data_IF_672951320387
#
_entry.id   IF_672951320387
#
_cell.length_a   1.000
_cell.length_b   1.000
_cell.length_c   1.000
_cell.angle_alpha   90.00
_cell.angle_beta   90.00
_cell.angle_gamma   90.00
#
_symmetry.space_group_name_H-M   'P 1'
#
loop_
_entity.id
_entity.type
_entity.pdbx_description
1 polymer ?
#
# COMPACT_ATOMS: atom_id res chain seq x y z
N UNK A 1 23.79 -0.97 22.02
CA UNK A 1 22.60 -1.71 22.68
C UNK A 1 22.63 -2.94 21.92
N UNK A 2 21.57 -3.68 22.41
CA UNK A 2 21.33 -4.56 20.99
C UNK A 2 20.59 -4.62 20.27
N UNK A 3 21.05 -5.20 19.05
CA UNK A 3 20.19 -5.20 17.83
C UNK A 3 18.10 -5.48 18.08
N UNK A 4 17.23 -4.41 17.89
CA UNK A 4 16.23 -4.35 17.68
C UNK A 4 15.78 -6.13 16.45
N UNK A 5 15.58 -6.79 16.90
CA UNK A 5 14.85 -8.15 16.42
C UNK A 5 13.78 -7.74 15.61
N UNK A 6 13.50 -8.22 13.98
CA UNK A 6 12.16 -7.87 13.93
C UNK A 6 11.75 -9.36 13.18
N UNK A 7 10.58 -10.08 12.95
CA UNK A 7 10.38 -11.20 12.39
C UNK A 7 9.12 -10.18 11.20
N UNK A 8 8.90 -10.48 10.01
CA UNK A 8 8.02 -10.37 9.24
C UNK A 8 7.02 -11.57 8.59
N UNK A 9 5.98 -12.06 9.47
CA UNK A 9 5.55 -12.90 8.22
C UNK A 9 4.64 -12.89 7.05
N UNK A 10 4.96 -13.27 6.30
CA UNK A 10 5.04 -13.12 4.79
C UNK A 10 5.65 -13.13 3.89
N UNK A 11 5.30 -13.36 2.38
CA UNK A 11 6.30 -13.67 1.54
C UNK A 11 6.06 -12.93 -0.16
N UNK A 12 5.31 -11.96 -0.10
CA UNK A 12 4.74 -10.67 -1.33
C UNK A 12 5.42 -9.80 -1.16
N UNK A 13 5.02 -8.87 -2.65
CA UNK A 13 5.82 -7.73 -2.58
C UNK A 13 5.78 -6.58 -1.54
N UNK A 14 4.23 -6.50 -0.93
CA UNK A 14 4.31 -5.97 0.23
C UNK A 14 6.02 -5.84 1.03
N UNK A 15 5.18 -7.43 1.61
CA UNK A 15 6.58 -7.67 2.81
C UNK A 15 7.80 -7.30 2.48
N UNK A 16 8.17 -8.03 1.37
CA UNK A 16 9.54 -7.48 0.73
C UNK A 16 9.94 -5.77 0.82
N UNK A 17 8.61 -4.92 0.76
CA UNK A 17 8.67 -3.62 0.52
C UNK A 17 9.43 -3.11 1.93
N UNK A 18 8.61 -3.69 2.89
CA UNK A 18 8.55 -3.67 4.53
C UNK A 18 9.79 -3.99 4.33
N UNK A 19 10.31 -5.08 4.83
CA UNK A 19 11.67 -5.61 5.18
C UNK A 19 12.78 -4.74 4.28
N UNK A 20 12.60 -4.42 3.15
CA UNK A 20 13.80 -3.46 2.41
C UNK A 20 13.75 -2.00 3.27
N UNK A 21 12.23 -1.37 3.76
CA UNK A 21 12.42 0.11 4.22
C UNK A 21 13.14 -0.38 5.81
N UNK A 22 12.95 -1.39 6.64
CA UNK A 22 13.38 -2.25 7.50
C UNK A 22 15.00 -2.13 8.13
N UNK A 23 15.17 -2.75 6.86
CA UNK A 23 16.76 -2.39 6.68
C UNK A 23 17.82 -1.56 6.39
N UNK A 24 16.73 -0.21 5.75
CA UNK A 24 17.43 1.17 5.90
C UNK A 24 17.60 1.84 6.84
N UNK A 25 16.61 1.29 8.09
CA UNK A 25 16.64 1.85 9.45
C UNK A 25 17.91 2.09 10.12
N UNK A 26 18.55 3.09 10.82
CA UNK A 26 19.35 3.48 11.62
C UNK A 26 19.34 3.23 13.10
N UNK A 27 19.86 2.57 13.88
CA UNK A 27 20.66 1.32 13.80
C UNK A 27 19.78 0.23 13.05
N UNK A 28 20.56 -0.62 11.72
CA UNK A 28 20.00 -1.32 11.46
C UNK A 28 19.26 -2.61 11.95
N UNK A 29 17.71 -3.11 12.14
CA UNK A 29 17.63 -4.18 12.85
C UNK A 29 18.13 -5.32 12.60
N UNK A 30 18.01 -6.82 13.11
CA UNK A 30 18.03 -7.95 12.45
C UNK A 30 16.42 -8.30 12.01
N UNK A 31 16.98 -8.72 10.91
CA UNK A 31 15.79 -8.73 10.06
C UNK A 31 15.06 -10.41 9.93
N UNK A 32 14.11 -11.05 10.28
CA UNK A 32 13.73 -12.78 9.82
C UNK A 32 12.54 -12.39 9.18
N UNK A 33 12.05 -13.57 8.40
CA UNK A 33 11.02 -13.57 7.56
C UNK A 33 10.59 -15.12 7.03
N UNK A 34 9.07 -15.03 7.20
CA UNK A 34 8.70 -16.51 7.54
C UNK A 34 7.22 -16.56 6.61
N UNK A 35 7.22 -17.09 5.46
CA UNK A 35 8.72 -18.10 4.38
C UNK A 35 9.53 -17.02 4.19
N UNK A 36 8.98 -15.81 3.34
CA UNK A 36 9.95 -14.94 2.87
C UNK A 36 9.41 -15.55 1.60
N UNK A 37 10.47 -14.55 0.36
CA UNK A 37 10.98 -14.88 -1.17
C UNK A 37 12.21 -14.28 -1.51
N UNK A 38 12.49 -14.94 -2.73
CA UNK A 38 13.88 -14.88 -2.92
C UNK A 38 14.53 -13.49 -2.98
N UNK A 39 13.97 -12.71 -3.18
CA UNK A 39 14.07 -11.02 -2.72
C UNK A 39 14.47 -10.49 -1.24
N UNK A 40 13.65 -10.70 -0.58
CA UNK A 40 13.73 -11.23 1.15
C UNK A 40 14.79 -12.00 1.77
N UNK A 41 15.06 -13.07 1.10
CA UNK A 41 16.33 -13.57 1.84
C UNK A 41 17.78 -13.18 1.60
N UNK A 42 17.87 -11.94 0.42
CA UNK A 42 19.16 -11.36 0.29
C UNK A 42 19.00 -10.62 1.90
N UNK A 43 18.07 -9.60 2.00
CA UNK A 43 17.93 -8.62 3.17
C UNK A 43 17.81 -9.29 4.92
N UNK A 44 16.85 -10.68 5.11
CA UNK A 44 16.82 -11.12 5.80
C UNK A 44 17.04 -12.31 6.35
N UNK A 45 17.12 -13.20 7.08
CA UNK A 45 16.92 -14.39 7.39
C UNK A 45 15.52 -15.37 6.90
N UNK A 46 15.58 -16.00 6.43
CA UNK A 46 13.91 -16.72 5.81
C UNK A 46 13.80 -18.20 6.60
N UNK A 47 12.62 -18.10 7.23
CA UNK A 47 12.48 -19.74 7.53
C UNK A 47 11.10 -20.20 7.05
N UNK A 48 11.63 -21.81 7.01
CA UNK A 48 10.37 -22.18 6.27
C UNK A 48 8.76 -22.61 7.20
N UNK A 49 7.73 -21.50 7.40
CA UNK A 49 7.03 -21.46 8.15
C UNK A 49 6.09 -21.26 7.39
N UNK A 50 4.87 -21.22 6.65
CA UNK A 50 4.41 -20.91 6.23
C UNK A 50 3.08 -19.89 6.65
N UNK A 51 2.37 -19.18 5.79
CA UNK A 51 1.57 -18.26 6.49
C UNK A 51 0.31 -18.47 7.36
N UNK A 52 -0.24 -19.90 6.38
CA UNK A 52 -1.09 -20.73 7.31
C UNK A 52 -0.86 -21.78 8.78
N UNK A 53 0.43 -21.53 8.78
CA UNK A 53 1.12 -22.35 10.23
C UNK A 53 1.00 -21.35 11.59
N UNK A 54 0.11 -21.42 11.64
CA UNK A 54 -0.17 -20.50 13.47
C UNK A 54 0.84 -20.36 14.47
N UNK A 55 0.84 -22.60 14.55
CA UNK A 55 1.68 -23.00 15.55
C UNK A 55 3.13 -22.61 15.14
N UNK A 56 3.57 -23.16 14.18
CA UNK A 56 4.72 -22.90 13.66
C UNK A 56 5.51 -21.43 13.87
N UNK A 57 4.66 -20.32 13.55
CA UNK A 57 4.79 -18.50 13.73
C UNK A 57 4.97 -18.56 15.28
N UNK A 58 4.41 -19.20 15.92
CA UNK A 58 4.70 -18.90 17.23
C UNK A 58 5.86 -19.71 18.15
N UNK A 59 6.41 -21.10 17.20
CA UNK A 59 7.50 -21.92 17.37
C UNK A 59 8.88 -21.04 17.10
N UNK A 60 8.51 -20.48 15.95
CA UNK A 60 9.75 -19.80 15.52
C UNK A 60 10.00 -18.44 16.23
N UNK A 61 8.91 -17.85 16.72
CA UNK A 61 8.48 -16.73 17.61
C UNK A 61 9.50 -17.08 18.50
N UNK A 62 9.19 -18.15 19.13
CA UNK A 62 10.00 -18.39 20.72
C UNK A 62 11.36 -19.25 20.56
N UNK A 63 11.63 -19.66 19.30
CA UNK A 63 12.89 -19.63 18.76
C UNK A 63 14.41 -18.31 18.68
N UNK A 64 13.53 -17.46 17.83
CA UNK A 64 14.62 -16.43 17.48
C UNK A 64 14.21 -15.17 18.59
N UNK A 65 13.08 -15.05 19.33
CA UNK A 65 12.53 -14.14 20.61
C UNK A 65 12.80 -12.69 19.55
N UNK A 66 11.75 -12.57 18.79
CA UNK A 66 11.82 -11.11 18.04
C UNK A 66 11.69 -9.96 19.05
N UNK A 67 12.03 -8.62 18.80
CA UNK A 67 11.14 -7.91 19.84
C UNK A 67 10.03 -7.34 19.24
N UNK A 68 9.65 -7.84 18.03
CA UNK A 68 8.79 -6.81 17.18
C UNK A 68 8.33 -7.81 16.05
N UNK A 69 6.80 -8.95 16.26
CA UNK A 69 6.73 -9.60 15.35
C UNK A 69 5.65 -8.59 14.01
N UNK A 70 6.20 -8.56 12.46
CA UNK A 70 5.00 -7.56 11.85
C UNK A 70 4.58 -8.77 10.96
N UNK A 71 2.46 -8.97 11.16
CA UNK A 71 1.72 -9.86 10.28
C UNK A 71 1.36 -9.02 8.92
N UNK A 72 1.96 -9.62 7.59
CA UNK A 72 1.83 -8.73 6.13
C UNK A 72 0.48 -8.84 5.77
N UNK A 73 0.01 -9.98 5.22
CA UNK A 73 -1.25 -10.61 4.71
C UNK A 73 -2.31 -10.61 5.69
N UNK A 74 -3.60 -10.57 4.86
CA UNK A 74 -4.74 -10.53 5.94
C UNK A 74 -4.91 -12.01 6.08
N UNK A 75 -4.75 -13.33 5.55
CA UNK A 75 -5.46 -14.52 5.66
C UNK A 75 -4.71 -14.96 7.17
N UNK A 76 -3.53 -14.71 7.72
CA UNK A 76 -2.83 -15.11 9.39
C UNK A 76 -4.25 -14.27 10.10
N UNK A 77 -3.75 -13.07 9.82
CA UNK A 77 -5.03 -12.17 10.75
C UNK A 77 -5.88 -12.80 10.76
N UNK A 78 -6.86 -12.45 9.70
CA UNK A 78 -8.49 -13.24 10.22
C UNK A 78 -8.28 -14.54 10.51
N UNK A 79 -7.58 -15.46 10.49
CA UNK A 79 -7.11 -16.82 11.32
C UNK A 79 -6.32 -16.60 12.61
N UNK A 80 -6.37 -15.63 13.23
CA UNK A 80 -5.79 -15.37 14.59
C UNK A 80 -4.35 -15.54 14.91
N UNK A 81 -3.59 -15.36 13.84
CA UNK A 81 -2.33 -15.12 13.92
C UNK A 81 -1.50 -14.09 15.06
N UNK A 82 -1.93 -13.05 15.22
CA UNK A 82 -1.62 -11.66 16.09
C UNK A 82 -1.97 -12.05 17.39
N UNK A 83 -3.57 -12.99 18.17
CA UNK A 83 -3.75 -13.44 19.06
C UNK A 83 -3.29 -14.12 19.47
N UNK A 84 -2.25 -15.23 19.00
CA UNK A 84 -1.30 -16.49 19.48
C UNK A 84 -0.65 -15.80 19.18
N UNK A 85 0.28 -14.71 19.14
CA UNK A 85 1.75 -14.29 18.66
C UNK A 85 1.08 -13.32 20.56
N UNK A 86 0.61 -12.48 20.55
CA UNK A 86 0.36 -11.64 21.78
C UNK A 86 -0.14 -12.51 22.98
N UNK A 87 -0.90 -13.77 22.95
CA UNK A 87 -0.66 -14.69 23.78
C UNK A 87 0.47 -15.31 24.18
N UNK A 88 1.59 -15.62 23.70
CA UNK A 88 2.95 -15.83 23.43
C UNK A 88 3.78 -15.11 24.02
N UNK A 89 3.30 -13.79 24.90
CA UNK A 89 4.05 -12.49 25.23
C UNK A 89 4.84 -11.61 24.11
N UNK A 90 4.91 -11.73 22.82
CA UNK A 90 5.08 -10.87 21.68
C UNK A 90 4.58 -9.73 21.00
N UNK A 91 5.22 -8.53 21.49
CA UNK A 91 4.97 -7.55 20.33
C UNK A 91 4.45 -7.45 19.27
N UNK A 92 3.20 -7.37 18.85
CA UNK A 92 2.60 -7.57 17.58
C UNK A 92 2.28 -6.31 16.67
N UNK A 93 2.69 -6.33 15.71
CA UNK A 93 2.00 -4.69 14.44
C UNK A 93 1.12 -6.31 13.64
N UNK A 94 -0.04 -5.94 13.98
CA UNK A 94 -1.09 -6.75 13.37
C UNK A 94 -2.49 -6.68 14.45
N UNK A 95 -3.51 -6.61 13.90
CA UNK A 95 -4.58 -6.78 14.49
C UNK A 95 -4.95 -8.14 14.51
N UNK A 96 -5.80 -8.01 16.07
CA UNK A 96 -6.72 -9.48 16.32
C UNK A 96 -7.67 -10.27 15.26
N UNK A 97 -7.74 -11.30 15.24
CA UNK A 97 -9.21 -12.17 14.44
C UNK A 97 -10.15 -10.76 14.24
N UNK A 98 -10.60 -10.66 15.63
CA UNK A 98 -11.77 -10.00 16.06
C UNK A 98 -11.91 -8.54 15.16
N UNK A 99 -10.39 -7.83 15.12
CA UNK A 99 -10.17 -6.42 14.59
C UNK A 99 -9.86 -6.83 13.58
N UNK A 100 -9.26 -7.67 12.62
CA UNK A 100 -9.06 -7.81 10.99
C UNK A 100 -10.15 -8.17 10.62
N UNK A 101 -11.24 -8.61 11.17
CA UNK A 101 -12.73 -8.81 10.58
C UNK A 101 -13.15 -7.90 9.87
N UNK A 102 -12.52 -6.52 10.32
CA UNK A 102 -12.97 -5.18 9.31
C UNK A 102 -12.87 -5.47 8.03
N UNK A 103 -11.72 -6.25 7.58
CA UNK A 103 -11.55 -6.46 6.12
C UNK A 103 -12.12 -8.28 5.94
N UNK A 104 -12.20 -8.98 6.65
CA UNK A 104 -12.77 -10.19 6.69
C UNK A 104 -13.85 -10.05 6.77
N UNK A 105 -15.22 -9.07 7.01
CA UNK A 105 -16.79 -8.83 6.78
C UNK A 105 -16.74 -7.38 6.25
N UNK A 106 -16.83 -7.41 4.82
CA UNK A 106 -18.02 -5.92 4.82
C UNK A 106 -19.23 -5.53 4.88
N UNK A 107 -19.92 -6.73 5.45
CA UNK A 107 -21.02 -6.53 6.40
C UNK A 107 -20.65 -5.63 7.35
N UNK A 108 -20.07 -6.51 8.40
CA UNK A 108 -19.68 -6.11 9.23
C UNK A 108 -18.49 -4.63 9.86
N UNK A 109 -17.79 -4.30 8.08
CA UNK A 109 -17.13 -2.92 8.30
C UNK A 109 -18.55 -2.07 7.90
N UNK A 110 -19.31 -2.13 7.20
CA UNK A 110 -20.56 -0.88 7.37
C UNK A 110 -21.32 -1.12 8.29
N UNK A 111 -21.05 -1.93 9.32
CA UNK A 111 -21.79 -2.10 10.87
C UNK A 111 -21.05 -1.14 11.67
N UNK A 112 -20.03 -1.05 11.48
CA UNK A 112 -18.69 -0.18 12.34
C UNK A 112 -18.97 1.11 11.61
N UNK A 113 -18.51 0.95 10.52
CA UNK A 113 -18.80 2.49 10.05
C UNK A 113 -20.35 2.98 10.30
N UNK A 114 -21.31 2.96 10.20
CA UNK A 114 -22.67 3.27 10.65
C UNK A 114 -22.66 3.91 11.80
N UNK A 115 -22.05 2.79 12.80
CA UNK A 115 -21.77 3.05 14.23
C UNK A 115 -20.88 4.07 14.86
N UNK A 116 -19.76 4.19 14.05
CA UNK A 116 -18.42 5.54 14.38
C UNK A 116 -19.39 6.68 13.46
N UNK A 117 -20.42 6.87 12.76
CA UNK A 117 -20.85 8.04 11.79
C UNK A 117 -19.59 8.19 10.44
N UNK A 118 -19.50 7.07 9.78
CA UNK A 118 -17.72 6.61 8.93
C UNK A 118 -18.82 7.24 7.69
N UNK A 119 -18.70 7.98 6.82
CA UNK A 119 -19.21 8.22 5.51
C UNK A 119 -18.69 7.04 4.58
N UNK A 120 -19.76 6.39 4.08
CA UNK A 120 -19.38 5.32 2.92
C UNK A 120 -20.80 5.38 2.36
N UNK A 121 -20.30 3.91 1.06
CA UNK A 121 -21.60 3.81 0.46
C UNK A 121 -22.74 3.29 0.91
N UNK A 122 -23.94 3.82 0.48
CA UNK A 122 -25.35 2.98 1.10
C UNK A 122 -25.04 1.70 0.67
N UNK A 123 -25.57 1.06 1.31
CA UNK A 123 -25.49 -0.29 1.42
C UNK A 123 -26.97 -1.47 1.47
N UNK A 124 -26.83 -2.72 0.82
CA UNK A 124 -27.68 -3.90 1.61
C UNK A 124 -27.29 -4.94 1.67
N UNK A 125 -27.12 -5.79 2.61
CA UNK A 125 -26.21 -7.28 2.17
C UNK A 125 -27.42 -8.31 2.11
N UNK A 126 -27.51 -9.11 1.48
CA UNK A 126 -28.16 -9.73 0.84
C UNK A 126 -28.19 -11.55 0.67
N UNK A 127 -28.50 -12.62 1.63
CA UNK A 127 -28.22 -13.76 1.89
C UNK A 127 -29.15 -14.84 1.02
N UNK A 128 -29.92 -14.52 0.32
CA UNK A 128 -30.76 -15.32 -0.41
C UNK A 128 -30.97 -14.67 -2.11
N UNK A 129 -30.88 -15.42 -3.51
CA UNK A 129 -31.15 -15.14 -5.04
C UNK A 129 -32.28 -13.78 -4.89
N UNK A 130 -33.67 -14.35 -4.17
CA UNK A 130 -34.85 -13.68 -4.78
C UNK A 130 -34.66 -12.11 -4.01
N UNK A 131 -33.50 -11.98 -3.18
CA UNK A 131 -33.17 -10.46 -2.14
C UNK A 131 -32.86 -9.63 -3.37
N UNK A 132 -31.90 -10.40 -4.39
CA UNK A 132 -30.98 -9.52 -5.53
C UNK A 132 -31.49 -8.22 -6.48
N UNK A 133 -32.81 -8.78 -6.79
CA UNK A 133 -33.24 -7.41 -7.52
C UNK A 133 -33.98 -6.28 -6.89
N UNK A 134 -34.68 -6.73 -5.50
CA UNK A 134 -34.53 -5.21 -4.71
C UNK A 134 -33.53 -4.54 -3.62
N UNK A 135 -32.67 -5.58 -3.86
CA UNK A 135 -31.41 -4.96 -2.87
C UNK A 135 -30.29 -3.84 -4.04
N UNK A 136 -30.39 -3.89 -5.31
CA UNK A 136 -30.52 -3.30 -6.62
C UNK A 136 -31.06 -2.09 -6.47
N UNK A 137 -32.45 -2.79 -7.23
CA UNK A 137 -32.78 -1.40 -6.56
C UNK A 137 -33.63 -0.20 -5.84
N UNK A 138 -32.56 -0.89 -4.14
CA UNK A 138 -32.34 -0.08 -3.01
C UNK A 138 -31.38 0.56 -3.30
N UNK A 139 -30.23 0.59 -4.11
CA UNK A 139 -28.85 1.54 -3.66
C UNK A 139 -28.64 1.67 -5.08
N UNK A 140 -29.19 1.63 -6.31
CA UNK A 140 -29.61 2.07 -7.65
C UNK A 140 -31.00 1.92 -8.17
N UNK A 141 -31.71 3.29 -7.53
CA UNK A 141 -33.20 2.81 -7.90
C UNK A 141 -33.50 3.67 -9.13
N UNK A 142 -32.80 4.31 -10.29
CA UNK A 142 -32.57 4.92 -11.35
C UNK A 142 -32.32 3.89 -12.14
N UNK A 143 -31.14 3.25 -12.08
CA UNK A 143 -30.65 2.36 -13.01
C UNK A 143 -29.79 3.50 -13.96
N UNK A 144 -29.47 4.59 -13.34
CA UNK A 144 -28.59 5.17 -13.90
C UNK A 144 -26.86 5.26 -14.36
N UNK A 145 -26.46 4.72 -12.92
CA UNK A 145 -25.38 4.51 -12.53
C UNK A 145 -25.04 2.63 -12.48
N UNK A 146 -23.26 2.67 -12.67
CA UNK A 146 -22.93 1.18 -12.56
C UNK A 146 -23.50 0.46 -11.18
N UNK A 147 -23.91 -0.64 -11.06
CA UNK A 147 -24.21 -1.58 -9.80
C UNK A 147 -22.80 -1.66 -9.28
N UNK A 148 -22.73 -2.11 -7.73
CA UNK A 148 -21.59 -2.81 -7.31
C UNK A 148 -22.06 -3.68 -6.78
N UNK A 149 -21.34 -4.48 -6.88
CA UNK A 149 -21.72 -6.47 -6.47
C UNK A 149 -20.40 -7.17 -5.56
N UNK A 150 -20.58 -6.99 -4.77
CA UNK A 150 -19.27 -7.20 -3.27
C UNK A 150 -19.91 -8.46 -2.97
N UNK A 151 -19.02 -9.55 -3.37
CA UNK A 151 -18.83 -10.87 -2.26
C UNK A 151 -18.44 -10.48 -0.86
N UNK A 152 -19.37 -11.28 0.20
CA UNK A 152 -18.59 -10.78 1.87
C UNK A 152 -17.41 -11.85 1.96
N UNK A 153 -17.09 -11.41 2.90
CA UNK A 153 -15.52 -12.10 2.86
C UNK A 153 -13.95 -11.48 2.79
N UNK A 154 -13.18 -12.26 2.48
CA UNK A 154 -11.83 -11.63 1.86
C UNK A 154 -11.84 -12.56 0.67
N UNK A 155 -11.65 -11.91 -1.12
CA UNK A 155 -11.64 -12.53 -2.17
C UNK A 155 -10.67 -11.88 -3.17
N UNK A 156 -9.71 -11.50 -2.44
CA UNK A 156 -8.73 -10.70 -3.03
C UNK A 156 -8.95 -9.94 -4.48
N UNK A 157 -9.70 -9.24 -4.24
CA UNK A 157 -10.12 -8.53 -5.58
C UNK A 157 -10.89 -9.32 -6.51
N UNK A 158 -11.78 -10.62 -6.09
CA UNK A 158 -12.08 -11.49 -7.44
C UNK A 158 -13.81 -11.20 -7.23
N UNK A 159 -13.86 -10.91 -5.80
CA UNK A 159 -15.19 -11.14 -5.71
C UNK A 159 -15.91 -9.68 -5.57
N UNK A 160 -15.38 -8.58 -6.34
CA UNK A 160 -16.28 -7.32 -6.41
C UNK A 160 -16.45 -7.06 -8.17
N UNK A 161 -17.64 -6.70 -8.53
CA UNK A 161 -18.05 -6.07 -9.95
C UNK A 161 -18.78 -5.10 -10.14
N UNK A 162 -18.33 -4.24 -10.67
CA UNK A 162 -18.79 -3.02 -10.98
C UNK A 162 -19.17 -3.06 -12.63
N UNK A 163 -20.79 -3.18 -12.74
CA UNK A 163 -21.02 -2.96 -13.79
C UNK A 163 -22.51 -2.22 -14.22
N UNK A 164 -22.45 -1.78 -15.58
CA UNK A 164 -23.62 -1.27 -16.12
C UNK A 164 -24.64 -2.29 -16.57
N UNK A 165 -24.42 -3.58 -16.86
CA UNK A 165 -24.98 -4.57 -16.96
C UNK A 165 -26.07 -5.16 -15.73
N UNK A 166 -27.37 -4.86 -16.07
CA UNK A 166 -27.98 -5.73 -14.46
C UNK A 166 -28.14 -6.89 -14.26
N UNK A 167 -28.12 -7.56 -15.76
CA UNK A 167 -27.57 -9.34 -15.53
C UNK A 167 -26.80 -9.76 -15.13
N UNK A 168 -25.70 -9.11 -15.33
CA UNK A 168 -24.67 -9.22 -15.12
C UNK A 168 -24.04 -9.00 -13.58
N UNK A 169 -24.92 -8.17 -13.23
CA UNK A 169 -24.81 -8.02 -11.70
C UNK A 169 -25.48 -8.98 -10.90
N UNK A 170 -26.97 -9.48 -11.38
CA UNK A 170 -27.88 -10.31 -10.93
C UNK A 170 -26.82 -11.64 -10.75
N UNK A 171 -26.00 -11.97 -11.72
CA UNK A 171 -25.70 -13.31 -12.22
C UNK A 171 -24.76 -13.51 -11.23
N UNK A 172 -23.72 -12.52 -11.23
CA UNK A 172 -22.14 -12.51 -10.27
C UNK A 172 -22.76 -12.45 -8.38
N UNK A 173 -23.95 -11.80 -8.19
CA UNK A 173 -24.44 -12.38 -7.40
C UNK A 173 -25.05 -13.50 -6.61
N UNK A 174 -25.58 -14.02 -7.79
CA UNK A 174 -26.32 -15.05 -7.30
C UNK A 174 -25.89 -16.26 -7.67
N UNK A 175 -24.02 -16.31 -8.58
CA UNK A 175 -23.08 -17.60 -8.44
C UNK A 175 -22.76 -17.20 -6.66
N UNK A 176 -22.18 -15.95 -6.31
CA UNK A 176 -21.57 -15.92 -4.46
C UNK A 176 -22.80 -16.70 -3.71
N UNK A 177 -23.92 -16.43 -3.79
CA UNK A 177 -25.33 -16.90 -2.98
C UNK A 177 -25.17 -18.27 -2.64
N UNK A 178 -24.95 -18.81 -4.48
CA UNK A 178 -25.32 -20.23 -4.72
C UNK A 178 -24.17 -20.93 -4.06
N UNK A 179 -22.88 -20.44 -4.01
CA UNK A 179 -21.64 -20.74 -3.26
C UNK A 179 -21.62 -20.86 -1.95
N UNK A 180 -22.98 -19.86 -0.95
CA UNK A 180 -22.93 -20.50 0.30
C UNK A 180 -22.46 -18.85 1.10
N UNK A 181 -22.09 -18.28 0.25
CA UNK A 181 -21.34 -16.90 0.68
C UNK A 181 -22.84 -15.71 1.12
N UNK A 182 -22.74 -14.08 1.39
CA UNK A 182 -23.41 -13.32 1.27
C UNK A 182 -22.93 -12.34 0.06
N UNK A 183 -23.66 -11.55 0.00
CA UNK A 183 -23.26 -9.85 -0.95
C UNK A 183 -23.89 -9.34 -0.55
N UNK A 184 -23.00 -8.12 0.02
CA UNK A 184 -22.95 -6.83 -0.48
C UNK A 184 -23.54 -5.57 -1.72
N UNK A 185 -24.49 -5.58 -1.80
CA UNK A 185 -24.59 -4.56 -3.13
C UNK A 185 -24.37 -2.77 -2.64
N UNK A 186 -23.85 -1.80 -3.37
CA UNK A 186 -23.63 -0.84 -2.48
C UNK A 186 -24.31 0.01 -3.74
N UNK A 187 -24.49 1.41 -3.60
CA UNK A 187 -23.96 2.14 -4.24
C UNK A 187 -22.79 2.66 -4.90
N UNK A 188 -23.15 3.20 -6.12
CA UNK A 188 -21.66 3.66 -6.84
C UNK A 188 -21.55 4.66 -6.35
N UNK A 189 -19.87 4.69 -6.11
CA UNK A 189 -19.09 5.97 -5.95
C UNK A 189 -18.35 6.34 -6.89
N UNK A 190 -18.72 7.83 -7.39
CA UNK A 190 -18.15 8.68 -8.14
C UNK A 190 -17.02 9.27 -7.72
N UNK A 191 -16.11 9.83 -8.53
CA UNK A 191 -14.75 10.21 -8.36
C UNK A 191 -13.96 9.63 -8.02
N UNK A 192 -12.42 9.77 -8.12
CA UNK A 192 -10.75 9.26 -7.90
C UNK A 192 -11.09 8.53 -6.43
N UNK A 193 -10.42 7.38 -6.54
CA UNK A 193 -10.07 6.78 -5.75
C UNK A 193 -8.57 7.07 -5.28
N UNK A 194 -8.28 6.86 -4.20
CA UNK A 194 -7.43 7.33 -2.44
C UNK A 194 -7.36 5.90 -1.92
N UNK A 195 -5.90 5.52 -1.71
CA UNK A 195 -5.57 4.83 -0.52
C UNK A 195 -4.75 5.43 0.65
N UNK A 196 -5.23 5.39 1.79
CA UNK A 196 -4.20 5.98 2.58
C UNK A 196 -3.89 4.73 4.20
N UNK A 197 -2.50 4.64 4.21
CA UNK A 197 -2.63 3.99 5.61
C UNK A 197 -2.36 4.87 6.67
N UNK A 198 -3.10 4.12 7.80
CA UNK A 198 -3.49 4.80 9.35
C UNK A 198 -2.57 3.80 10.20
N UNK A 199 -1.72 4.04 10.49
CA UNK A 199 -1.25 3.11 11.84
C UNK A 199 -1.69 3.52 13.00
N UNK A 200 -2.00 2.39 13.76
CA UNK A 200 -2.87 2.69 14.92
C UNK A 200 -2.30 1.40 15.89
N UNK A 201 -2.84 2.09 17.10
CA UNK A 201 -1.55 1.28 18.62
C UNK A 201 -2.96 0.98 19.10
N UNK A 202 -4.58 1.21 18.56
CA UNK A 202 -5.40 0.51 19.24
C UNK A 202 -6.40 2.11 19.91
N UNK A 203 -5.34 2.91 20.13
CA UNK A 203 -6.44 4.18 20.60
C UNK A 203 -6.01 5.34 20.05
N UNK A 204 -4.85 5.45 19.32
CA UNK A 204 -4.22 7.23 18.34
C UNK A 204 -4.19 6.63 16.79
N UNK A 205 -4.54 6.90 16.01
CA UNK A 205 -4.11 7.14 14.36
C UNK A 205 -2.98 8.44 13.66
N UNK A 206 -2.32 7.75 12.77
CA UNK A 206 -0.87 8.56 12.67
C UNK A 206 -0.70 7.88 11.21
N UNK A 207 -1.40 9.26 10.01
CA UNK A 207 -1.37 8.88 8.76
C UNK A 207 -0.38 9.17 8.25
N UNK A 208 0.30 7.74 6.88
CA UNK A 208 0.87 7.92 6.04
C UNK A 208 0.56 9.08 4.78
N UNK A 209 1.38 8.92 3.90
CA UNK A 209 1.03 9.50 2.76
C UNK A 209 0.18 8.56 2.16
N UNK A 210 -0.74 9.32 1.29
CA UNK A 210 -1.95 8.62 0.24
C UNK A 210 -1.38 8.55 -0.99
N UNK A 211 -1.59 6.98 -1.45
CA UNK A 211 -1.00 6.57 -2.66
C UNK A 211 -2.61 6.71 -3.87
N UNK A 212 -2.35 6.14 -5.09
CA UNK A 212 -3.59 5.93 -5.49
C UNK A 212 -3.09 4.56 -6.33
N UNK A 213 -3.70 2.87 -6.55
CA UNK A 213 -3.39 1.88 -7.25
C UNK A 213 -4.49 2.20 -8.52
N UNK A 214 -3.86 0.84 -9.35
CA UNK A 214 -4.29 0.42 -10.38
C UNK A 214 -4.60 -0.68 -10.50
N UNK A 215 -6.23 -0.57 -10.31
CA UNK A 215 -6.87 -1.95 -10.28
C UNK A 215 -7.15 -3.20 -11.59
N UNK A 216 -7.09 -2.48 -12.27
CA UNK A 216 -7.72 -3.51 -14.02
C UNK A 216 -6.18 -3.85 -14.29
N UNK A 217 -6.56 -4.57 -15.06
CA UNK A 217 -5.46 -5.53 -15.98
C UNK A 217 -4.78 -5.11 -17.04
N UNK A 218 -5.46 -4.37 -17.40
CA UNK A 218 -4.60 -3.60 -18.78
C UNK A 218 -4.91 -1.64 -19.03
N UNK A 219 -3.81 -1.28 -19.47
CA UNK A 219 -4.21 0.47 -20.11
C UNK A 219 -5.22 1.17 -19.77
N UNK A 220 -5.35 2.00 -19.50
CA UNK A 220 -6.67 2.94 -19.77
C UNK A 220 -7.80 2.17 -19.26
N UNK A 221 -7.68 1.88 -17.80
CA UNK A 221 -8.62 1.12 -16.97
C UNK A 221 -9.31 0.01 -17.68
N UNK A 222 -8.96 -0.98 -18.49
CA UNK A 222 -9.52 -1.96 -19.20
C UNK A 222 -9.03 -3.58 -18.57
N UNK A 223 -9.82 -3.93 -19.03
CA UNK A 223 -9.92 -5.56 -18.48
C UNK A 223 -10.46 -6.12 -17.40
N UNK A 224 -9.73 -6.86 -16.87
CA UNK A 224 -10.69 -7.26 -14.96
C UNK A 224 -10.03 -6.84 -14.24
N UNK A 225 -10.42 -7.17 -13.27
CA UNK A 225 -9.88 -6.17 -11.84
C UNK A 225 -9.10 -7.28 -11.44
N UNK A 226 -8.36 -6.71 -10.49
CA UNK A 226 -6.88 -7.89 -10.51
C UNK A 226 -6.49 -7.41 -8.58
N UNK A 227 -5.36 -7.34 -8.04
CA UNK A 227 -4.55 -6.90 -6.47
C UNK A 227 -4.19 -5.75 -7.11
N UNK A 228 -4.02 -5.17 -8.37
CA UNK A 228 -3.35 -3.85 -8.35
C UNK A 228 -1.85 -4.10 -9.29
N UNK A 229 -2.01 -3.03 -10.61
CA UNK A 229 -1.08 -3.25 -11.51
C UNK A 229 -0.03 -2.62 -11.22
N UNK A 230 -0.28 -1.17 -10.32
CA UNK A 230 0.72 -0.20 -10.25
C UNK A 230 -0.10 0.76 -9.23
N UNK A 231 0.85 1.57 -8.64
CA UNK A 231 0.58 2.77 -7.75
C UNK A 231 1.66 3.85 -7.90
N UNK A 232 1.39 4.78 -7.28
CA UNK A 232 2.03 6.03 -6.97
C UNK A 232 1.93 7.14 -5.52
N UNK A 233 2.72 7.88 -5.33
CA UNK A 233 2.83 8.70 -4.16
C UNK A 233 3.57 9.74 -4.69
N UNK A 234 3.64 11.36 -4.24
CA UNK A 234 2.20 11.50 -3.37
C UNK A 234 1.64 11.60 -4.98
N UNK A 235 -0.22 12.21 -4.13
CA UNK A 235 -1.08 12.63 -5.12
C UNK A 235 -1.22 14.37 -5.60
N UNK A 236 -0.97 14.67 -6.34
CA UNK A 236 -0.58 16.11 -6.58
C UNK A 236 -2.13 16.61 -6.68
N UNK A 237 -2.66 16.46 -7.10
CA UNK A 237 -4.38 16.18 -7.00
C UNK A 237 -4.95 16.21 -5.80
N UNK A 238 -4.48 15.61 -4.86
CA UNK A 238 -5.59 15.57 -3.92
C UNK A 238 -5.87 16.52 -2.99
N UNK A 239 -6.83 16.98 -2.84
CA UNK A 239 -6.95 18.45 -1.58
C UNK A 239 -5.96 18.49 -0.97
N UNK A 240 -4.88 19.46 -0.27
CA UNK A 240 -4.65 20.08 0.86
C UNK A 240 -5.20 19.29 2.20
N UNK A 241 -4.40 18.23 3.29
CA UNK A 241 -4.86 17.75 4.34
C UNK A 241 -6.13 17.10 4.42
N UNK A 242 -5.86 16.18 3.29
CA UNK A 242 -6.68 14.73 3.22
C UNK A 242 -6.06 14.22 4.30
N UNK A 243 -5.22 13.66 4.38
CA UNK A 243 -4.81 12.90 5.52
C UNK A 243 -5.18 13.10 6.48
N UNK A 244 -5.44 14.75 7.26
CA UNK A 244 -5.80 14.71 8.67
C UNK A 244 -7.47 14.57 8.46
N UNK A 245 -7.83 15.03 7.73
CA UNK A 245 -9.63 15.07 7.04
C UNK A 245 -9.77 13.10 7.08
N UNK A 246 -8.92 12.30 6.73
CA UNK A 246 -9.60 10.99 6.78
C UNK A 246 -8.93 10.79 8.20
N UNK A 247 -8.33 11.10 9.19
CA UNK A 247 -7.57 10.71 10.54
C UNK A 247 -9.33 11.23 11.21
N UNK A 248 -9.22 12.55 11.39
CA UNK A 248 -10.10 12.73 12.06
C UNK A 248 -11.85 12.27 11.51
N UNK A 249 -12.36 12.04 10.19
CA UNK A 249 -13.47 11.86 9.80
C UNK A 249 -13.62 10.25 9.67
N UNK A 250 -12.64 9.57 9.64
CA UNK A 250 -12.75 7.86 9.15
C UNK A 250 -12.14 7.11 10.10
N UNK A 251 -10.47 7.23 9.95
CA UNK A 251 -9.41 6.69 10.77
C UNK A 251 -10.16 6.52 12.17
N UNK A 252 -9.66 7.89 12.81
CA UNK A 252 -9.56 7.59 14.68
C UNK A 252 -11.35 7.09 15.42
N UNK A 253 -12.51 7.55 14.05
CA UNK A 253 -13.95 7.13 14.75
C UNK A 253 -13.88 5.78 14.76
N UNK A 254 -13.67 5.33 13.85
CA UNK A 254 -13.27 3.64 13.60
C UNK A 254 -12.21 2.70 14.49
N UNK A 255 -11.06 3.28 14.65
CA UNK A 255 -10.82 2.31 15.67
C UNK A 255 -11.11 2.96 17.18
N UNK A 256 -11.92 4.18 17.70
CA UNK A 256 -12.52 4.85 18.85
C UNK A 256 -13.29 3.54 18.80
N UNK A 257 -14.37 3.54 17.81
CA UNK A 257 -15.49 2.06 17.77
C UNK A 257 -15.52 0.73 18.23
N UNK A 258 -13.98 1.01 17.67
CA UNK A 258 -13.68 -0.94 17.58
C UNK A 258 -12.77 -0.96 18.90
N UNK A 259 -12.26 0.23 19.73
CA UNK A 259 -11.46 0.12 21.09
C UNK A 259 -13.32 0.22 22.00
N UNK A 260 -14.60 0.81 22.01
CA UNK A 260 -15.27 1.08 22.55
C UNK A 260 -16.17 -0.67 22.61
N UNK A 261 -16.52 -1.53 21.51
CA UNK A 261 -16.67 -2.95 21.52
C UNK A 261 -15.53 -3.73 22.46
N UNK A 262 -14.28 -3.39 23.04
CA UNK A 262 -13.38 -3.88 23.50
C UNK A 262 -12.61 -4.75 22.48
N UNK A 263 -12.19 -4.67 21.44
CA UNK A 263 -11.59 -4.98 20.51
C UNK A 263 -10.82 -3.78 19.49
N UNK A 264 -9.71 -3.38 20.16
CA UNK A 264 -8.87 -2.59 19.64
C UNK A 264 -8.23 -2.66 18.24
N UNK A 265 -7.69 -1.75 17.71
CA UNK A 265 -7.11 -2.10 16.47
C UNK A 265 -5.59 -2.17 16.23
N UNK A 266 -4.65 -2.56 16.54
CA UNK A 266 -3.50 -2.35 16.19
C UNK A 266 -2.94 -2.82 15.21
N UNK A 267 -2.04 -2.03 14.79
CA UNK A 267 -1.51 -2.35 13.13
C UNK A 267 -2.07 -1.42 11.93
N UNK A 268 -2.09 -1.58 10.45
CA UNK A 268 -2.37 -0.51 9.48
C UNK A 268 -4.11 -0.67 9.35
N UNK A 269 -4.80 0.50 9.40
CA UNK A 269 -5.97 1.16 8.91
C UNK A 269 -5.59 1.20 7.51
N UNK A 270 -5.94 0.39 6.50
CA UNK A 270 -6.13 0.79 5.57
C UNK A 270 -7.28 1.75 4.69
N UNK A 271 -7.06 2.87 4.69
CA UNK A 271 -8.56 3.53 3.90
C UNK A 271 -8.68 3.11 2.76
N UNK A 272 -9.22 2.49 1.89
CA UNK A 272 -9.74 3.07 0.45
C UNK A 272 -10.89 3.63 0.36
N UNK A 273 -10.87 4.61 0.00
CA UNK A 273 -11.79 6.03 -0.51
C UNK A 273 -11.99 6.32 -1.72
N UNK A 274 -13.27 7.04 -1.94
CA UNK A 274 -13.33 7.84 -3.48
C UNK A 274 -13.88 9.16 -3.14
N UNK A 275 -12.99 9.95 -3.30
CA UNK A 275 -13.26 11.73 -3.45
C UNK A 275 -14.34 11.76 -4.12
N UNK A 276 -15.88 12.05 -3.83
CA UNK A 276 -16.74 11.84 -4.27
C UNK A 276 -17.20 13.15 -4.30
N UNK A 277 -18.47 14.08 -4.99
CA UNK A 277 -19.04 15.21 -5.57
C UNK A 277 -19.78 15.36 -4.21
N UNK A 278 -20.03 14.21 -3.34
CA UNK A 278 -21.10 14.65 -2.25
C UNK A 278 -19.69 14.40 -0.73
N UNK A 279 -18.59 14.76 -1.08
CA UNK A 279 -17.41 14.71 -0.23
C UNK A 279 -16.75 12.77 0.09
N UNK A 280 -15.89 13.21 1.02
CA UNK A 280 -14.85 11.77 0.92
C UNK A 280 -16.03 10.51 1.76
N UNK A 281 -15.63 9.38 0.91
CA UNK A 281 -16.44 8.26 1.11
C UNK A 281 -15.55 7.11 1.41
N UNK A 282 -16.11 5.77 2.68
CA UNK A 282 -14.64 5.09 2.82
C UNK A 282 -15.55 4.04 1.59
N UNK A 283 -14.50 3.48 0.41
CA UNK A 283 -14.83 2.33 -0.29
C UNK A 283 -14.72 0.74 0.35
N UNK A 284 -13.87 0.83 0.81
CA UNK A 284 -13.07 -0.62 1.72
C UNK A 284 -12.33 -0.30 2.55
N UNK A 285 -12.70 -1.30 3.71
CA UNK A 285 -10.89 -0.86 4.83
C UNK A 285 -10.25 -2.76 4.66
N UNK A 286 -8.54 -2.23 4.84
CA UNK A 286 -8.21 -3.53 4.86
C UNK A 286 -7.02 -3.48 5.92
N UNK A 287 -7.06 -4.76 6.66
CA UNK A 287 -6.48 -4.81 8.13
C UNK A 287 -4.86 -4.91 7.92
N UNK A 288 -4.46 -4.29 7.00
CA UNK A 288 -3.05 -4.68 6.64
C UNK A 288 -2.24 -3.67 6.05
N UNK A 289 -0.66 -3.58 5.57
CA UNK A 289 -0.60 -2.57 4.06
C UNK A 289 -0.95 -2.95 2.90
N UNK A 290 -0.97 -2.11 2.25
CA UNK A 290 -1.93 -2.74 1.01
C UNK A 290 -0.69 -3.11 -0.26
N UNK A 291 -0.94 -3.84 -1.40
CA UNK A 291 -0.16 -4.44 -1.93
C UNK A 291 -0.67 -3.78 -3.79
N UNK A 292 -0.32 -2.88 -4.41
CA UNK A 292 1.48 -2.45 -3.99
C UNK A 292 1.76 -0.57 -4.22
N UNK A 293 0.92 -0.58 -3.25
CA UNK A 293 1.21 0.34 -2.64
C UNK A 293 1.95 0.77 -1.43
N UNK A 294 2.04 -0.16 -0.58
CA UNK A 294 2.84 -0.27 0.19
C UNK A 294 4.67 0.12 -0.35
N UNK A 295 4.48 -0.19 -1.54
CA UNK A 295 6.09 0.24 -2.35
C UNK A 295 6.80 1.09 -2.45
N UNK A 296 5.73 2.18 -2.94
CA UNK A 296 5.50 3.41 -3.20
C UNK A 296 5.66 4.37 -1.87
N UNK A 297 4.27 4.53 -0.88
CA UNK A 297 4.41 4.92 0.16
C UNK A 297 5.88 4.81 1.27
N UNK A 298 6.45 3.69 1.24
CA UNK A 298 7.83 2.96 2.02
C UNK A 298 8.99 3.57 1.23
N UNK A 299 8.71 4.12 -0.18
CA UNK A 299 10.30 4.10 -0.72
C UNK A 299 9.88 5.74 -0.34
N UNK A 300 9.05 6.51 -0.38
CA UNK A 300 8.81 7.71 -0.09
C UNK A 300 9.61 8.14 1.46
N UNK A 301 9.51 7.35 2.67
CA UNK A 301 9.24 7.64 4.04
C UNK A 301 10.49 7.60 4.25
N UNK A 302 11.28 8.76 4.93
CA UNK A 302 12.17 9.17 5.59
C UNK A 302 12.61 8.54 6.93
N UNK A 303 11.43 8.59 7.85
CA UNK A 303 11.60 8.04 9.22
C UNK A 303 11.71 6.84 9.37
N UNK A 304 12.30 6.28 10.05
CA UNK A 304 12.62 5.14 10.40
C UNK A 304 11.20 4.18 10.73
N UNK A 305 11.47 3.34 10.24
CA UNK A 305 9.69 2.08 10.16
C UNK A 305 9.77 1.07 11.30
N UNK A 306 10.86 0.72 11.66
CA UNK A 306 10.99 0.12 12.76
C UNK A 306 10.56 0.79 14.20
N UNK A 307 11.07 1.67 14.47
CA UNK A 307 10.22 2.56 15.91
C UNK A 307 8.69 3.04 15.71
N UNK A 308 8.80 3.28 14.56
CA UNK A 308 7.10 3.76 14.55
C UNK A 308 5.91 2.02 14.64
N UNK A 309 6.41 1.25 13.94
CA UNK A 309 6.03 -0.24 14.13
C UNK A 309 5.98 -0.51 15.62
N UNK A 310 6.98 -0.59 16.24
CA UNK A 310 7.24 -1.41 17.36
C UNK A 310 6.32 -0.13 18.68
N UNK A 311 6.24 0.55 18.02
CA UNK A 311 5.40 1.88 19.53
C UNK A 311 4.03 1.65 19.30
N UNK A 312 3.71 1.40 17.96
CA UNK A 312 1.91 0.95 17.38
C UNK A 312 1.92 -0.45 18.36
N UNK A 313 3.48 -1.37 18.22
CA UNK A 313 2.93 -3.19 18.44
C UNK A 313 2.90 -2.64 20.54
N UNK A 314 3.09 -1.38 21.00
CA UNK A 314 3.18 -1.47 22.29
C UNK A 314 2.00 -0.59 22.61
N UNK A 315 1.53 0.16 21.86
CA UNK A 315 0.65 1.49 22.81
C UNK A 315 0.84 2.36 22.58
N UNK A 316 2.22 3.02 22.34
CA UNK A 316 2.91 3.95 22.69
C UNK A 316 3.36 5.09 21.13
N UNK A 317 2.47 4.75 20.22
CA UNK A 317 2.17 6.34 19.50
C UNK A 317 2.53 7.78 20.12
N UNK A 318 2.11 7.72 20.90
CA UNK A 318 2.53 9.13 21.17
C UNK A 318 3.54 9.58 21.75
N UNK A 319 4.55 9.01 21.56
CA UNK A 319 5.94 8.68 21.77
C UNK A 319 6.85 9.52 20.59
N UNK A 320 6.39 8.48 19.58
CA UNK A 320 6.83 8.87 18.11
C UNK A 320 7.28 10.08 17.37
N UNK A 321 7.48 10.63 17.30
CA UNK A 321 7.49 11.79 15.87
C UNK A 321 7.25 11.37 14.50
N UNK A 322 6.01 12.68 14.40
CA UNK A 322 5.37 12.22 12.81
C UNK A 322 6.19 11.46 11.81
N UNK A 323 5.76 10.89 11.32
CA UNK A 323 6.76 10.33 10.02
C UNK A 323 6.85 11.65 9.07
N UNK A 324 8.12 11.47 8.66
CA UNK A 324 8.79 12.84 7.60
C UNK A 324 8.68 11.87 6.11
N UNK A 325 8.76 12.46 5.17
CA UNK A 325 8.94 11.82 3.91
C UNK A 325 9.94 13.05 3.20
N UNK A 326 10.61 11.74 2.25
CA UNK A 326 12.02 12.07 1.09
C UNK A 326 10.91 13.35 0.46
N UNK A 327 11.28 14.03 -0.17
CA UNK A 327 11.32 14.90 -1.27
C UNK A 327 10.95 14.32 -2.74
N UNK A 328 10.05 14.75 -3.37
CA UNK A 328 9.91 14.06 -5.06
C UNK A 328 8.65 13.31 -5.13
N UNK A 329 8.56 12.27 -6.13
CA UNK A 329 8.06 10.92 -6.06
C UNK A 329 8.12 9.51 -6.08
N UNK A 330 7.45 8.56 -5.80
CA UNK A 330 7.56 7.19 -6.28
C UNK A 330 6.37 6.52 -7.05
N UNK A 331 6.63 6.15 -8.10
CA UNK A 331 5.97 5.12 -8.87
C UNK A 331 6.87 3.47 -8.99
N UNK A 332 5.50 2.43 -8.76
CA UNK A 332 5.89 1.51 -8.85
C UNK A 332 4.75 1.11 -10.06
N UNK A 333 5.28 -0.49 -10.69
CA UNK A 333 5.03 -0.77 -12.26
C UNK A 333 4.99 -2.51 -11.49
N UNK A 334 3.48 -3.25 -11.63
CA UNK A 334 3.85 -4.53 -11.63
C UNK A 334 3.83 -5.23 -12.95
N UNK A 335 5.25 -6.10 -12.67
CA UNK A 335 4.85 -7.04 -13.97
C UNK A 335 4.87 -8.73 -13.54
N UNK A 336 3.20 -9.18 -13.95
CA UNK A 336 2.32 -9.72 -14.45
C UNK A 336 2.78 -11.05 -15.36
N UNK A 337 2.34 -12.06 -14.58
CA UNK A 337 2.83 -13.43 -15.61
C UNK A 337 1.58 -13.41 -16.40
N UNK A 338 2.09 -14.50 -17.25
CA UNK A 338 0.97 -14.65 -18.33
C UNK A 338 -0.10 -15.09 -18.24
N UNK A 339 -1.62 -14.85 -18.02
CA UNK A 339 -2.59 -15.12 -18.02
C UNK A 339 -3.33 -14.78 -16.79
N UNK A 340 -2.69 -13.79 -16.05
CA UNK A 340 -2.94 -13.26 -14.71
C UNK A 340 -4.29 -12.42 -15.50
N UNK A 341 -5.65 -11.97 -14.62
CA UNK A 341 -5.50 -12.62 -12.90
C UNK A 341 -6.19 -14.04 -13.38
N UNK A 342 -7.11 -14.12 -14.48
CA UNK A 342 -8.01 -15.64 -14.59
C UNK A 342 -6.84 -16.83 -14.52
N UNK A 343 -5.51 -16.84 -14.78
CA UNK A 343 -5.18 -18.30 -14.97
C UNK A 343 -3.41 -17.74 -14.85
N UNK A 344 -3.01 -17.27 -13.91
CA UNK A 344 -1.11 -16.89 -13.81
C UNK A 344 -0.33 -18.62 -14.20
N UNK A 345 0.48 -18.09 -15.34
CA UNK A 345 1.21 -19.27 -15.58
C UNK A 345 2.31 -18.64 -14.41
N UNK A 346 3.22 -20.19 -14.26
CA UNK A 346 4.40 -19.97 -13.24
C UNK A 346 4.96 -21.12 -13.44
N UNK A 347 6.41 -21.10 -13.00
CA UNK A 347 7.49 -21.92 -13.28
C UNK A 347 8.27 -21.46 -14.34
N UNK A 348 7.95 -19.96 -15.03
CA UNK A 348 9.26 -19.29 -16.09
C UNK A 348 10.07 -19.15 -15.57
N UNK A 349 11.19 -19.17 -16.40
CA UNK A 349 12.76 -18.80 -15.75
C UNK A 349 12.24 -17.32 -15.91
N UNK A 350 12.96 -16.08 -14.97
CA UNK A 350 12.95 -14.77 -14.46
C UNK A 350 14.08 -14.12 -14.71
N UNK A 351 14.60 -13.28 -15.81
CA UNK A 351 15.93 -12.59 -15.75
C UNK A 351 15.55 -10.90 -15.53
N UNK A 352 16.75 -10.08 -15.60
CA UNK A 352 16.87 -8.73 -15.75
C UNK A 352 16.73 -8.29 -15.12
N UNK A 353 16.63 -8.61 -13.39
CA UNK A 353 16.87 -7.80 -12.39
C UNK A 353 17.74 -6.87 -12.48
N UNK A 354 18.69 -7.11 -12.47
CA UNK A 354 20.29 -6.45 -12.56
C UNK A 354 19.91 -5.22 -13.26
N UNK A 355 19.28 -5.94 -14.60
CA UNK A 355 19.58 -4.83 -15.27
C UNK A 355 18.20 -3.57 -15.49
N UNK A 356 17.39 -4.16 -14.63
CA UNK A 356 15.98 -3.35 -13.85
C UNK A 356 16.90 -2.14 -12.99
N UNK A 357 17.73 -2.48 -12.33
CA UNK A 357 17.86 -1.61 -11.00
C UNK A 357 19.65 -0.85 -12.18
N UNK A 358 19.95 -1.13 -12.88
CA UNK A 358 21.05 -0.08 -13.23
C UNK A 358 20.13 0.89 -14.21
N UNK A 359 18.87 1.05 -14.10
CA UNK A 359 18.51 1.86 -14.85
C UNK A 359 18.06 2.75 -13.28
N UNK A 360 18.39 2.17 -12.47
CA UNK A 360 17.52 3.22 -11.08
C UNK A 360 16.82 3.10 -10.20
N UNK A 361 15.79 2.00 -10.81
CA UNK A 361 14.62 0.86 -10.19
C UNK A 361 15.34 0.23 -8.73
N UNK A 362 13.88 0.30 -7.99
CA UNK A 362 13.99 -1.05 -7.54
C UNK A 362 13.43 -2.12 -7.60
N UNK A 363 14.10 -3.39 -7.52
CA UNK A 363 13.23 -4.70 -7.90
C UNK A 363 12.46 -5.00 -6.37
N UNK A 364 11.53 -5.14 -6.57
CA UNK A 364 10.50 -5.85 -5.51
C UNK A 364 10.20 -6.83 -5.68
N UNK A 365 10.47 -8.08 -5.28
CA UNK A 365 10.14 -10.11 -5.35
C UNK A 365 8.82 -9.85 -4.78
N UNK A 366 7.82 -10.65 -5.64
CA UNK A 366 6.20 -10.87 -5.08
C UNK A 366 6.25 -12.33 -5.64
N UNK A 367 5.53 -12.76 -6.40
CA UNK A 367 5.42 -14.39 -6.98
C UNK A 367 6.52 -14.82 -7.14
N UNK A 368 7.64 -14.95 -6.43
CA UNK A 368 8.55 -15.59 -6.99
C UNK A 368 9.26 -17.12 -6.28
N UNK A 369 10.56 -17.73 -6.84
CA UNK A 369 10.37 -18.83 -6.05
C UNK A 369 11.98 -19.49 -6.94
N UNK A 370 12.98 -19.55 -6.44
CA UNK A 370 14.29 -20.45 -6.48
C UNK A 370 14.09 -22.02 -7.09
N UNK A 371 14.18 -22.63 -8.08
CA UNK A 371 13.91 -23.54 -8.29
C UNK A 371 15.37 -24.54 -8.00
N UNK A 372 15.15 -26.01 -8.08
CA UNK A 372 16.08 -26.67 -7.54
C UNK A 372 17.56 -26.78 -7.73
N UNK A 373 17.49 -25.94 -9.08
CA UNK A 373 18.82 -25.91 -10.35
C UNK A 373 19.03 -24.70 -10.31
N UNK A 374 18.74 -23.50 -8.96
CA UNK A 374 19.19 -22.33 -8.54
C UNK A 374 18.26 -21.26 -9.60
N UNK A 375 18.02 -21.65 -10.76
CA UNK A 375 17.29 -20.58 -11.57
C UNK A 375 15.84 -19.92 -10.67
N UNK A 376 16.21 -18.57 -10.63
CA UNK A 376 14.76 -17.84 -10.81
C UNK A 376 13.64 -17.91 -11.12
N UNK A 377 12.37 -18.27 -10.61
CA UNK A 377 11.36 -18.55 -11.88
C UNK A 377 10.45 -18.01 -10.75
N UNK A 378 9.02 -17.33 -12.07
CA UNK A 378 7.64 -17.41 -11.66
C UNK A 378 6.69 -17.95 -10.34
N UNK A 379 6.29 -17.17 -9.49
CA UNK A 379 5.28 -18.26 -8.41
C UNK A 379 4.00 -17.92 -8.12
N UNK A 380 3.67 -16.67 -8.98
CA UNK A 380 2.28 -16.29 -8.87
C UNK A 380 2.35 -15.18 -10.25
N UNK A 381 1.16 -14.77 -9.65
CA UNK A 381 0.04 -14.08 -10.58
C UNK A 381 1.00 -12.52 -10.64
N UNK A 382 1.03 -11.56 -10.38
CA UNK A 382 1.93 -10.77 -9.81
C UNK A 382 3.27 -11.38 -9.40
N UNK A 383 4.32 -11.16 -10.23
CA UNK A 383 5.94 -11.51 -10.17
C UNK A 383 6.57 -10.83 -9.52
N UNK A 384 6.79 -9.82 -9.78
CA UNK A 384 7.86 -8.62 -9.45
C UNK A 384 7.05 -6.95 -9.32
N UNK A 385 7.81 -6.41 -8.53
CA UNK A 385 7.18 -4.75 -8.78
C UNK A 385 8.61 -3.75 -8.91
N UNK A 386 8.51 -2.86 -9.53
CA UNK A 386 9.62 -2.09 -10.30
C UNK A 386 9.39 -1.17 -9.74
N UNK A 387 10.39 -0.37 -8.92
CA UNK A 387 9.69 1.15 -8.04
C UNK A 387 10.68 1.84 -8.86
N UNK A 388 10.23 2.71 -9.22
CA UNK A 388 11.05 4.35 -9.51
C UNK A 388 10.85 5.43 -8.41
N UNK A 389 12.03 5.84 -8.18
CA UNK A 389 12.00 7.06 -7.39
C UNK A 389 12.12 8.27 -8.76
N UNK A 390 12.13 9.39 -8.11
CA UNK A 390 12.26 10.87 -8.43
C UNK A 390 12.18 12.03 -8.01
N UNK A 391 12.34 13.41 -8.46
CA UNK A 391 12.20 14.50 -8.01
C UNK A 391 10.51 14.65 -8.60
N UNK A 392 10.19 14.34 -9.52
CA UNK A 392 8.88 14.31 -9.78
C UNK A 392 7.92 12.93 -10.67
N UNK A 393 7.02 12.88 -10.39
CA UNK A 393 5.97 11.89 -10.98
C UNK A 393 6.54 11.20 -12.12
N UNK A 394 6.81 12.37 -13.23
CA UNK A 394 7.44 11.69 -14.40
C UNK A 394 8.79 11.28 -14.60
N UNK A 395 9.69 12.14 -13.67
CA UNK A 395 10.85 11.08 -13.80
C UNK A 395 11.02 9.64 -12.78
N UNK A 396 9.78 9.47 -11.84
CA UNK A 396 10.05 8.33 -11.09
C UNK A 396 8.68 7.53 -12.18
N UNK A 397 7.97 8.07 -13.04
CA UNK A 397 7.57 6.82 -13.55
C UNK A 397 8.58 6.24 -15.20
N UNK A 398 9.17 7.32 -15.32
CA UNK A 398 10.70 6.88 -16.42
C UNK A 398 10.94 5.97 -15.92
N UNK A 399 11.76 5.99 -14.30
CA UNK A 399 12.39 4.94 -13.98
C UNK A 399 11.74 3.45 -13.56
N UNK A 400 10.44 3.85 -13.39
CA UNK A 400 9.79 2.47 -13.14
C UNK A 400 9.69 1.24 -14.25
N UNK A 401 9.35 2.47 -15.52
CA UNK A 401 8.90 1.74 -16.45
C UNK A 401 10.18 1.26 -17.46
N UNK A 402 11.04 2.08 -17.86
CA UNK A 402 12.70 1.54 -18.08
C UNK A 402 13.12 0.25 -17.06
N UNK A 403 13.64 0.47 -16.37
CA UNK A 403 12.87 -0.29 -14.93
C UNK A 403 12.13 -2.13 -15.55
N UNK A 404 10.97 -2.18 -15.99
CA UNK A 404 10.02 -3.10 -16.05
C UNK A 404 10.42 -3.65 -17.35
N UNK A 405 10.61 -2.47 -18.45
CA UNK A 405 11.01 -3.14 -19.61
C UNK A 405 12.39 -3.99 -19.70
N UNK A 406 13.30 -4.14 -18.62
CA UNK A 406 14.63 -5.16 -18.79
C UNK A 406 14.08 -6.45 -18.12
N UNK A 407 12.91 -6.45 -17.42
CA UNK A 407 12.84 -7.90 -17.18
C UNK A 407 12.13 -8.79 -17.96
N UNK A 408 13.06 -9.95 -17.53
CA UNK A 408 12.80 -10.99 -19.48
C UNK A 408 11.91 -12.02 -18.40
N UNK A 409 10.50 -12.46 -18.62
CA UNK A 409 9.79 -13.42 -18.31
C UNK A 409 8.90 -13.47 -19.27
N UNK A 410 8.79 -14.70 -19.74
CA UNK A 410 8.14 -15.38 -20.89
C UNK A 410 6.17 -14.51 -20.82
N UNK A 411 6.39 -14.14 -22.14
CA UNK A 411 5.09 -13.76 -22.04
C UNK A 411 3.89 -13.25 -20.74
N UNK A 412 4.83 -12.69 -19.84
CA UNK A 412 4.61 -11.31 -18.82
C UNK A 412 4.05 -9.75 -19.07
N UNK A 413 3.10 -9.34 -18.93
CA UNK A 413 3.15 -7.93 -19.30
C UNK A 413 3.27 -7.23 -17.90
N UNK A 414 3.38 -5.43 -18.22
CA UNK A 414 2.67 -4.74 -17.37
C UNK A 414 2.10 -3.31 -18.18
N UNK A 415 1.29 -2.94 -17.12
CA UNK A 415 0.42 -1.28 -17.52
C UNK A 415 1.98 -0.32 -17.88
N UNK A 416 1.44 0.27 -18.82
CA UNK A 416 2.09 1.40 -19.55
C UNK A 416 1.82 3.20 -18.87
N UNK A 417 0.79 2.76 -18.38
CA UNK A 417 -0.12 4.48 -18.37
C UNK A 417 0.08 4.75 -16.48
N UNK A 418 0.60 3.61 -15.56
CA UNK A 418 0.64 4.24 -14.60
C UNK A 418 0.99 5.56 -14.43
N UNK A 419 0.77 6.05 -13.48
CA UNK A 419 1.16 7.52 -13.13
C UNK A 419 0.70 8.61 -14.32
N UNK A 420 0.72 8.31 -15.22
CA UNK A 420 0.34 8.95 -16.65
C UNK A 420 -0.08 10.19 -16.32
N UNK A 421 -1.50 10.11 -16.18
CA UNK A 421 -2.37 11.85 -16.15
C UNK A 421 -1.99 12.42 -14.96
N UNK A 422 -1.53 11.66 -14.04
CA UNK A 422 -1.56 12.28 -12.38
C UNK A 422 0.02 13.27 -12.85
N UNK A 423 0.98 12.61 -13.77
CA UNK A 423 2.26 13.29 -14.15
C UNK A 423 1.67 14.66 -15.14
N UNK A 424 1.33 14.45 -15.74
CA UNK A 424 0.88 15.59 -16.67
C UNK A 424 -0.07 16.56 -15.90
N UNK A 425 -0.73 16.56 -15.20
CA UNK A 425 -1.01 17.29 -14.03
C UNK A 425 -0.61 18.80 -13.60
N UNK A 426 0.68 17.70 -12.85
CA UNK A 426 1.76 18.60 -11.70
C UNK A 426 2.40 19.49 -12.36
N UNK A 427 2.17 20.48 -12.05
CA UNK A 427 3.16 22.13 -12.55
C UNK A 427 4.24 21.58 -12.37
N UNK A 428 4.96 22.27 -13.87
CA UNK A 428 6.87 22.03 -13.67
C UNK A 428 7.48 22.79 -12.95
N UNK A 429 8.01 21.75 -11.97
CA UNK A 429 8.86 22.47 -10.93
C UNK A 429 9.83 23.36 -11.69
N UNK A 430 9.80 24.69 -11.63
CA UNK A 430 10.72 25.44 -12.06
C UNK A 430 12.22 24.84 -11.91
N UNK A 431 13.26 24.71 -12.69
CA UNK A 431 14.52 24.30 -12.25
C UNK A 431 15.08 25.51 -11.37
N UNK A 432 15.70 25.38 -10.70
CA UNK A 432 16.86 26.31 -9.73
C UNK A 432 16.75 27.61 -10.62
N UNK A 433 16.70 28.29 -10.30
CA UNK A 433 17.00 29.73 -10.64
C UNK A 433 18.32 29.96 -10.92
N UNK A 434 19.58 29.94 -12.14
CA UNK A 434 20.58 29.64 -11.99
C UNK A 434 21.02 31.07 -11.48
N UNK A 435 21.77 31.18 -10.55
CA UNK A 435 22.53 32.39 -9.51
C UNK A 435 23.14 32.95 -10.74
N UNK A 436 22.84 34.23 -11.36
CA UNK A 436 24.10 35.17 -11.83
C UNK A 436 25.42 35.31 -11.36
N UNK A 437 26.22 34.60 -12.14
CA UNK A 437 27.73 34.31 -11.57
C UNK A 437 27.50 35.81 -10.71
N UNK A 438 28.51 36.03 -10.20
CA UNK A 438 28.46 37.15 -9.51
C UNK A 438 30.14 37.81 -10.35
N UNK A 439 30.23 38.66 -11.11
CA UNK A 439 31.14 39.48 -11.75
C UNK A 439 32.22 39.57 -10.84
N UNK A 440 33.40 39.20 -10.71
CA UNK A 440 34.61 39.89 -10.14
C UNK A 440 34.96 41.13 -10.33
N UNK A 441 34.39 42.67 -9.58
CA UNK A 441 34.99 43.89 -9.66
C UNK A 441 36.13 43.43 -9.68
N UNK A 442 37.59 43.72 -10.22
CA UNK A 442 38.56 43.70 -10.20
C UNK A 442 39.07 45.21 -9.78
N UNK A 443 39.61 45.58 -8.76
CA UNK A 443 39.67 46.96 -8.15
C UNK A 443 40.90 47.23 -8.81
N UNK A 444 40.96 47.96 -9.79
CA UNK A 444 42.31 48.92 -10.14
C UNK A 444 42.59 49.98 -8.87
N UNK A 445 44.13 49.95 -8.16
CA UNK A 445 44.60 50.80 -8.06
C UNK A 445 45.11 51.68 -8.29
N UNK A 446 44.88 53.12 -8.66
CA UNK A 446 45.94 53.79 -8.97
C UNK A 446 46.47 54.91 -7.78
N UNK A 447 47.40 54.41 -7.44
CA UNK A 447 48.47 55.72 -6.59
C UNK A 447 48.17 57.09 -7.41
N UNK A 448 47.82 58.10 -6.02
CA UNK A 448 48.35 59.57 -6.54
C UNK A 448 49.26 59.79 -5.52
N UNK A 449 50.75 60.03 -5.83
CA UNK A 449 51.89 60.78 -5.16
C UNK A 449 51.19 62.44 -5.67
N UNK A 450 51.80 62.73 -4.76
CA UNK A 450 52.84 64.54 -4.20
C UNK A 450 51.70 65.70 -4.38
N UNK A 451 52.55 66.38 -3.47
CA UNK A 451 52.71 67.95 -3.19
C UNK A 451 51.20 68.93 -3.44
N UNK A 452 51.48 69.68 -2.72
CA UNK A 452 52.04 70.60 -2.20
C UNK A 452 51.30 72.14 -1.53
N UNK A 453 51.66 72.53 -0.58
CA UNK A 453 51.15 73.76 0.18
C UNK A 453 50.20 74.86 0.18
N UNK A 454 49.76 75.61 1.24
CA UNK A 454 49.53 76.89 1.20
C UNK A 454 48.55 77.04 2.13
N UNK A 455 48.62 77.62 2.95
CA UNK A 455 48.71 78.40 4.12
C UNK A 455 47.21 79.61 4.03
N UNK A 456 47.04 79.73 5.24
CA UNK A 456 46.10 80.50 6.09
C UNK A 456 44.50 80.82 5.83
N UNK A 457 43.59 81.15 7.26
CA UNK A 457 43.32 82.15 8.31
C UNK A 457 42.50 81.24 8.85
#
# INVERSE_FOLDING_TARGET
>A
MARVKILVIGSGGREHAIIRRLAADRPAPELHAAPGNPGIAELATTHDVTVGDLDGQVRLAQEISPDLVVIGPEAPLVAGSADRLLEAGFAVFGPTAAAAHLEGSKTWAKEIMAAAGVPTAASVTVTAPDQLEAGLDRVNPLGDVPFVVKADGLAAGKGVVVTSDRDAAITHGAAVLVAGGSVVLEEYLDGPEVSLFCVSDGVRVVPLEPAQDFKRALDDDEGPNTGGMGAYSPLPWAPEGLADEVVRTVAQPTVDELAARGIPFTGILYCGLALTARGLRVVEFNARFGDPETQVVLERLASPLGPLLLAAAQGDLGTVEEPSWHDGAAVTVVVASAGYPASARTGDPLTGIDAAEQQGAHVIHAGTARGEDGVLRSAGGRVLTVVGAGSDLESARRVALAGAERIDLAGSYHRTDIARAAAAQAPAQQAPAEQPASGSSGSDQLDPSTDDDGDSA
#
